data_IF_457078828100
#
_entry.id   IF_457078828100
#
_cell.length_a   1.000
_cell.length_b   1.000
_cell.length_c   1.000
_cell.angle_alpha   90.00
_cell.angle_beta   90.00
_cell.angle_gamma   90.00
#
_symmetry.space_group_name_H-M   'P 1'
#
loop_
_entity.id
_entity.type
_entity.pdbx_description
1 polymer ?
#
# COMPACT_ATOMS: atom_id res chain seq x y z
N UNK A 1 -2.94 -12.75 -3.43
CA UNK A 1 -3.80 -11.42 -4.06
C UNK A 1 -4.08 -10.81 -2.99
N UNK A 2 -3.11 -9.69 -2.45
CA UNK A 2 -3.36 -8.79 -1.74
C UNK A 2 -3.86 -7.33 -2.16
N UNK A 3 -4.29 -6.57 -1.20
CA UNK A 3 -5.26 -4.97 -1.05
C UNK A 3 -4.43 -4.40 0.43
N UNK A 4 -3.63 -3.71 0.15
CA UNK A 4 -2.70 -3.29 1.49
C UNK A 4 -1.82 -1.87 0.78
N UNK A 5 -1.31 -0.88 1.91
CA UNK A 5 -0.83 0.35 1.72
C UNK A 5 -0.16 -0.09 0.75
N UNK A 6 0.14 0.86 0.06
CA UNK A 6 1.70 1.28 -0.68
C UNK A 6 2.47 2.23 0.75
N UNK A 7 3.76 0.78 0.70
CA UNK A 7 5.19 1.12 1.57
C UNK A 7 5.47 2.04 1.17
N UNK A 8 6.21 2.13 -0.03
CA UNK A 8 7.32 3.48 -0.44
C UNK A 8 6.30 4.77 -0.27
N UNK A 9 5.00 5.26 -0.28
CA UNK A 9 4.25 6.07 -0.26
C UNK A 9 4.29 6.09 1.61
N UNK A 10 3.99 5.38 2.72
CA UNK A 10 4.30 5.42 3.61
C UNK A 10 5.38 5.49 4.31
N UNK A 11 6.59 5.14 3.48
CA UNK A 11 7.75 5.61 4.65
C UNK A 11 7.68 6.83 4.13
N UNK A 12 7.76 7.75 2.78
CA UNK A 12 7.76 8.78 2.42
C UNK A 12 7.01 9.75 3.29
N UNK A 13 5.66 9.68 3.66
CA UNK A 13 5.39 10.41 5.05
C UNK A 13 6.14 10.01 5.97
N UNK A 14 6.14 9.02 6.74
CA UNK A 14 7.25 8.68 8.23
C UNK A 14 8.55 9.74 7.81
N UNK A 15 8.77 10.01 6.42
CA UNK A 15 10.73 11.23 6.75
C UNK A 15 9.86 12.09 7.35
N UNK A 16 8.75 12.82 6.72
CA UNK A 16 8.12 14.38 7.22
C UNK A 16 8.07 14.13 8.16
N UNK A 17 7.53 13.03 9.28
CA UNK A 17 7.73 12.94 11.03
C UNK A 17 9.23 13.15 11.59
N UNK A 18 10.26 12.17 10.84
CA UNK A 18 11.72 12.70 11.31
C UNK A 18 11.95 13.90 11.55
N UNK A 19 12.23 14.27 9.72
CA UNK A 19 12.28 15.76 9.71
C UNK A 19 12.08 16.75 10.97
N UNK A 20 10.38 16.55 10.96
CA UNK A 20 9.39 17.37 12.03
C UNK A 20 10.27 17.14 13.55
N UNK A 21 10.64 15.88 14.13
CA UNK A 21 10.97 15.32 14.87
C UNK A 21 12.59 15.97 15.45
N UNK A 22 13.91 15.83 14.05
CA UNK A 22 14.96 16.69 14.16
C UNK A 22 15.20 17.78 14.41
N UNK A 23 14.06 18.84 14.02
CA UNK A 23 13.83 20.06 14.01
C UNK A 23 12.83 20.78 15.69
N UNK A 24 12.91 19.69 16.44
CA UNK A 24 12.76 19.82 17.78
C UNK A 24 10.84 19.55 18.20
N UNK A 25 9.80 18.73 17.11
CA UNK A 25 9.02 18.51 17.58
C UNK A 25 8.74 17.74 18.50
N UNK A 26 8.02 17.22 19.53
CA UNK A 26 7.82 16.63 20.78
C UNK A 26 6.81 15.74 19.80
N UNK A 27 7.22 13.73 19.84
CA UNK A 27 6.42 13.48 19.08
C UNK A 27 4.94 13.14 19.80
N UNK A 28 4.85 13.67 21.06
CA UNK A 28 3.62 13.47 21.36
C UNK A 28 2.34 14.56 21.06
N UNK A 29 2.79 15.60 20.33
CA UNK A 29 2.30 16.42 19.89
C UNK A 29 1.86 16.34 18.31
N UNK A 30 2.67 15.28 17.62
CA UNK A 30 2.45 15.03 16.54
C UNK A 30 1.43 14.19 15.92
N UNK A 31 0.29 14.67 15.16
CA UNK A 31 -0.92 13.58 15.05
C UNK A 31 -0.69 12.68 14.50
N UNK A 32 -1.10 11.62 14.55
CA UNK A 32 -1.20 10.53 14.10
C UNK A 32 -1.65 9.82 12.69
N UNK A 33 -1.49 9.93 11.79
CA UNK A 33 -1.91 9.99 10.02
C UNK A 33 -1.94 8.37 9.57
N UNK A 34 -3.17 8.44 8.91
CA UNK A 34 -3.32 7.54 8.27
C UNK A 34 -3.11 6.96 6.98
N UNK A 35 -2.47 5.89 6.34
CA UNK A 35 -2.45 5.98 4.79
C UNK A 35 -3.45 6.28 4.21
N UNK A 36 -3.14 6.84 3.06
CA UNK A 36 -4.27 7.52 1.85
C UNK A 36 -3.87 7.16 0.68
N UNK A 37 -3.04 6.20 0.22
CA UNK A 37 -2.81 5.33 -0.36
C UNK A 37 -2.60 3.90 -0.49
N UNK A 38 -3.20 2.88 -1.14
CA UNK A 38 -3.48 1.53 -1.30
C UNK A 38 -3.32 1.31 -2.57
N UNK A 39 -2.70 -0.34 -2.65
CA UNK A 39 -2.47 -0.99 -4.03
C UNK A 39 -3.38 -2.10 -3.92
N UNK A 40 -4.26 -2.61 -4.92
CA UNK A 40 -4.77 -3.64 -5.10
C UNK A 40 -3.61 -4.95 -5.97
N UNK A 41 -3.22 -6.10 -5.79
CA UNK A 41 -1.92 -6.68 -5.96
C UNK A 41 -2.97 -8.55 -6.76
N UNK A 42 -3.12 -8.23 -8.20
CA UNK A 42 -3.23 -9.88 -8.25
C UNK A 42 -2.27 -10.90 -8.58
N UNK A 43 -2.08 -11.54 -8.11
CA UNK A 43 -1.48 -13.18 -8.88
C UNK A 43 -2.17 -14.04 -9.51
N UNK A 44 -2.41 -13.77 -10.46
CA UNK A 44 -2.78 -14.50 -11.82
C UNK A 44 -2.09 -15.77 -11.61
N UNK A 45 -0.81 -15.52 -12.00
CA UNK A 45 -0.26 -17.24 -11.81
C UNK A 45 -0.69 -18.43 -10.81
N UNK A 46 -1.38 -17.66 -9.34
CA UNK A 46 -1.34 -18.78 -8.41
C UNK A 46 -2.93 -18.90 -9.26
N UNK A 47 -3.45 -17.62 -8.73
CA UNK A 47 -5.06 -18.07 -9.34
C UNK A 47 -5.66 -19.04 -10.02
N UNK A 48 -4.60 -19.06 -11.16
CA UNK A 48 -4.80 -20.52 -12.90
C UNK A 48 -4.14 -21.56 -12.33
N UNK A 49 -3.18 -21.85 -10.59
CA UNK A 49 -2.49 -22.55 -10.48
C UNK A 49 -3.83 -23.45 -9.25
N UNK A 50 -4.31 -22.53 -8.82
CA UNK A 50 -4.99 -23.03 -7.71
C UNK A 50 -6.84 -22.92 -8.94
N UNK A 51 -6.90 -23.05 -9.82
CA UNK A 51 -8.66 -22.99 -10.49
C UNK A 51 -9.78 -22.05 -10.33
N UNK A 52 -8.55 -20.56 -10.00
CA UNK A 52 -9.78 -19.84 -9.50
C UNK A 52 -9.51 -18.66 -10.63
N UNK A 53 -10.62 -18.47 -11.15
CA UNK A 53 -11.26 -17.51 -12.24
C UNK A 53 -11.42 -15.62 -11.66
N UNK A 54 -10.38 -15.43 -11.80
CA UNK A 54 -10.12 -13.63 -11.00
C UNK A 54 -11.52 -12.94 -12.20
N UNK A 55 -12.14 -12.37 -11.57
CA UNK A 55 -13.20 -11.52 -12.91
C UNK A 55 -12.37 -10.09 -13.44
N UNK A 56 -12.63 -9.93 -14.78
CA UNK A 56 -12.05 -9.04 -15.59
C UNK A 56 -12.28 -7.64 -14.54
N UNK A 57 -13.16 -7.51 -13.97
CA UNK A 57 -13.66 -5.79 -13.35
C UNK A 57 -12.77 -5.56 -12.13
N UNK A 58 -12.02 -6.95 -11.47
CA UNK A 58 -11.16 -6.47 -10.56
C UNK A 58 -9.45 -7.00 -11.36
N UNK A 59 -10.05 -7.20 -12.18
CA UNK A 59 -7.97 -7.07 -12.52
C UNK A 59 -7.78 -5.70 -13.74
N UNK A 60 -9.15 -5.35 -13.99
CA UNK A 60 -8.94 -3.70 -14.49
C UNK A 60 -8.88 -3.03 -13.60
N UNK A 61 -8.99 -3.07 -11.98
CA UNK A 61 -8.54 -2.06 -11.09
C UNK A 61 -7.31 -2.31 -10.04
N UNK A 62 -6.85 -3.49 -10.63
CA UNK A 62 -5.68 -4.17 -10.06
C UNK A 62 -3.97 -2.69 -10.63
N UNK A 63 -3.70 -2.25 -9.50
CA UNK A 63 -3.03 -1.51 -9.96
C UNK A 63 -0.92 -2.65 -10.25
N UNK A 64 -1.48 -3.61 -10.17
CA UNK A 64 -0.20 -4.74 -10.67
C UNK A 64 -0.87 -6.11 -10.76
N UNK A 65 -0.40 -6.94 -12.04
CA UNK A 65 -0.87 -8.14 -12.41
C UNK A 65 0.48 -8.95 -12.06
N UNK A 66 0.24 -9.72 -11.82
CA UNK A 66 1.61 -11.03 -11.15
C UNK A 66 1.49 -12.60 -11.92
N UNK A 67 2.13 -12.69 -13.63
CA UNK A 67 1.76 -13.75 -14.02
C UNK A 67 2.63 -14.99 -14.42
#
# INVERSE_FOLDING_TARGET
MAYSVNLPDMFHRSATFVDKILKGAKPADLPMEQPTKFELVVNLKTAKALGLTIPHSLLLRADQVLE
#
